data_IF_333645483517
#
_entry.id   IF_333645483517
#
_cell.length_a   1.000
_cell.length_b   1.000
_cell.length_c   1.000
_cell.angle_alpha   90.00
_cell.angle_beta   90.00
_cell.angle_gamma   90.00
#
_symmetry.space_group_name_H-M   'P 1'
#
loop_
_entity.id
_entity.type
_entity.pdbx_description
1 polymer ?
#
# COMPACT_ATOMS: atom_id res chain seq x y z
N UNK A 1 -37.76 33.64 -21.21
CA UNK A 1 -37.73 32.56 -20.21
C UNK A 1 -36.11 31.68 -20.59
N UNK A 2 -36.02 31.45 -22.42
CA UNK A 2 -35.03 30.78 -22.70
C UNK A 2 -33.59 30.95 -22.94
N UNK A 3 -33.52 32.32 -22.28
CA UNK A 3 -32.27 33.44 -22.42
C UNK A 3 -31.80 33.00 -21.27
N UNK A 4 -32.29 32.99 -19.89
CA UNK A 4 -31.71 32.90 -18.83
C UNK A 4 -31.47 31.31 -18.52
N UNK A 5 -31.95 30.57 -19.43
CA UNK A 5 -31.50 29.26 -19.16
C UNK A 5 -30.49 28.75 -20.60
N UNK A 6 -30.39 29.39 -21.30
CA UNK A 6 -28.93 29.14 -21.88
C UNK A 6 -27.87 29.86 -21.05
N UNK A 7 -28.02 30.79 -20.10
CA UNK A 7 -26.87 31.52 -19.93
C UNK A 7 -26.30 30.40 -18.77
N UNK A 8 -27.06 29.89 -18.35
CA UNK A 8 -27.23 28.99 -16.87
C UNK A 8 -26.25 27.78 -17.30
N UNK A 9 -26.49 27.24 -18.38
CA UNK A 9 -25.97 26.13 -19.37
C UNK A 9 -24.61 26.08 -19.27
N UNK A 10 -24.06 27.62 -19.79
CA UNK A 10 -22.87 28.19 -20.22
C UNK A 10 -21.79 27.90 -18.81
N UNK A 11 -22.38 28.57 -18.02
CA UNK A 11 -21.71 28.52 -16.81
C UNK A 11 -20.80 26.75 -16.08
N UNK A 12 -21.53 25.81 -16.55
CA UNK A 12 -21.17 24.45 -16.22
C UNK A 12 -20.38 23.82 -16.65
N UNK A 13 -19.92 24.33 -17.86
CA UNK A 13 -18.53 23.86 -18.64
C UNK A 13 -17.42 24.51 -18.59
N UNK A 14 -17.36 25.10 -17.00
CA UNK A 14 -16.09 26.50 -16.69
C UNK A 14 -15.62 25.44 -15.71
N UNK A 15 -15.86 24.09 -14.86
CA UNK A 15 -15.42 23.74 -13.77
C UNK A 15 -14.28 23.08 -14.08
N UNK A 16 -12.55 23.34 -14.07
CA UNK A 16 -11.50 23.05 -14.52
C UNK A 16 -11.55 21.51 -13.33
N UNK A 17 -11.41 20.55 -14.54
CA UNK A 17 -11.11 18.97 -13.70
C UNK A 17 -9.80 19.10 -13.08
N UNK A 18 -9.60 19.65 -12.20
CA UNK A 18 -8.36 19.17 -11.48
C UNK A 18 -8.35 17.75 -11.11
N UNK A 19 -8.09 16.83 -11.96
CA UNK A 19 -7.49 15.59 -11.61
C UNK A 19 -6.02 15.77 -11.02
N UNK A 20 -6.13 16.07 -9.28
CA UNK A 20 -5.06 15.63 -8.71
C UNK A 20 -4.36 14.42 -8.91
N UNK A 21 -3.14 14.42 -9.93
CA UNK A 21 -2.45 13.21 -10.03
C UNK A 21 -2.61 12.98 -8.36
N UNK A 22 -3.13 11.94 -7.80
CA UNK A 22 -2.73 11.04 -6.75
C UNK A 22 -1.00 10.73 -7.56
N UNK A 23 -0.28 11.06 -6.67
CA UNK A 23 1.01 10.65 -7.12
C UNK A 23 1.12 9.65 -5.46
N UNK A 24 0.76 8.41 -6.17
CA UNK A 24 1.12 7.01 -5.39
C UNK A 24 1.90 7.02 -4.84
N UNK A 25 2.06 6.20 -3.42
CA UNK A 25 3.35 6.35 -2.73
C UNK A 25 4.20 5.68 -4.19
N UNK A 26 5.58 6.49 -3.92
CA UNK A 26 6.54 6.09 -4.57
C UNK A 26 6.94 4.71 -4.41
N UNK A 27 7.74 4.29 -5.60
CA UNK A 27 8.26 3.07 -5.72
C UNK A 27 8.99 2.86 -4.71
N UNK A 28 9.52 3.75 -4.06
CA UNK A 28 11.08 3.35 -2.87
C UNK A 28 9.76 3.38 -1.62
N UNK A 29 8.87 3.75 -1.19
CA UNK A 29 8.05 4.29 -0.15
C UNK A 29 7.22 2.27 -0.11
N UNK A 30 6.93 2.26 -1.60
CA UNK A 30 6.55 0.64 -1.47
C UNK A 30 7.40 -0.45 -0.68
N UNK A 31 8.63 -0.31 -1.36
CA UNK A 31 9.70 -1.27 -1.59
C UNK A 31 10.00 -1.03 0.43
N UNK A 32 10.08 0.23 1.05
CA UNK A 32 10.22 0.42 2.67
C UNK A 32 9.06 -0.46 3.40
N UNK A 33 8.07 0.51 2.94
CA UNK A 33 6.49 -0.62 3.59
C UNK A 33 7.03 -2.05 3.97
N UNK A 34 7.17 -2.44 2.61
CA UNK A 34 7.51 -4.31 2.44
C UNK A 34 8.65 -4.71 3.23
N UNK A 35 9.63 -3.83 3.16
CA UNK A 35 10.96 -4.28 4.25
C UNK A 35 10.32 -3.80 5.64
N UNK A 36 9.72 -3.15 5.98
CA UNK A 36 9.04 -3.16 7.63
C UNK A 36 7.83 -3.81 7.51
N UNK A 37 7.14 -4.43 7.53
CA UNK A 37 6.11 -5.09 7.70
C UNK A 37 6.92 -6.41 7.66
N UNK A 38 8.03 -7.31 6.54
CA UNK A 38 8.49 -7.83 6.73
C UNK A 38 9.41 -8.39 8.15
N UNK A 39 9.68 -6.99 8.60
CA UNK A 39 10.76 -7.59 9.65
C UNK A 39 9.85 -7.48 10.98
N UNK A 40 8.72 -7.12 10.66
CA UNK A 40 7.80 -6.56 12.13
C UNK A 40 7.37 -8.15 12.16
N UNK A 41 7.20 -9.26 11.07
CA UNK A 41 6.83 -10.66 11.36
C UNK A 41 8.07 -10.93 11.66
N UNK A 42 9.02 -10.94 10.71
CA UNK A 42 10.21 -11.94 10.80
C UNK A 42 10.45 -11.92 12.58
N UNK A 43 10.90 -10.50 13.04
CA UNK A 43 11.35 -10.47 14.39
C UNK A 43 10.36 -11.36 15.69
N UNK A 44 9.40 -11.07 15.57
CA UNK A 44 9.17 -12.20 16.76
C UNK A 44 9.05 -13.74 16.40
N UNK A 45 9.16 -14.00 15.60
CA UNK A 45 8.78 -15.42 14.37
C UNK A 45 10.62 -15.94 15.17
N UNK A 46 11.41 -15.35 14.73
CA UNK A 46 12.68 -15.67 14.82
C UNK A 46 13.16 -16.24 16.58
N UNK A 47 12.57 -15.39 17.36
CA UNK A 47 12.88 -14.81 18.84
C UNK A 47 12.08 -16.34 18.85
N UNK A 48 10.66 -16.66 18.97
CA UNK A 48 10.31 -18.47 18.91
C UNK A 48 10.97 -19.75 18.30
N UNK A 49 11.68 -19.26 16.97
CA UNK A 49 12.75 -20.58 16.70
C UNK A 49 13.84 -20.44 17.82
N UNK A 50 14.52 -19.48 18.26
CA UNK A 50 15.50 -19.98 19.13
C UNK A 50 15.00 -20.42 20.23
N UNK A 51 13.66 -20.73 20.99
CA UNK A 51 13.09 -21.46 21.68
C UNK A 51 12.67 -22.66 21.43
N UNK A 52 13.32 -23.43 20.01
CA UNK A 52 12.51 -24.50 20.04
C UNK A 52 13.18 -25.24 18.49
N UNK A 53 14.60 -25.76 18.99
CA UNK A 53 15.88 -25.76 18.46
C UNK A 53 15.39 -26.50 16.77
N UNK A 54 14.95 -26.30 16.30
CA UNK A 54 14.56 -26.30 14.72
C UNK A 54 14.77 -25.78 13.36
N UNK A 55 15.54 -26.47 12.92
CA UNK A 55 16.74 -25.98 11.64
C UNK A 55 16.11 -25.37 11.31
N UNK A 56 14.88 -25.79 10.92
CA UNK A 56 13.96 -25.05 9.37
C UNK A 56 13.36 -23.62 9.93
N UNK A 57 13.45 -23.49 11.05
CA UNK A 57 11.90 -22.54 11.55
C UNK A 57 12.32 -21.00 10.95
N UNK A 58 13.36 -20.19 10.97
CA UNK A 58 13.84 -19.44 10.21
C UNK A 58 13.72 -19.18 8.80
N UNK A 59 13.90 -19.98 8.32
CA UNK A 59 13.76 -20.00 6.92
C UNK A 59 12.80 -19.93 6.52
N UNK A 60 11.52 -20.71 6.95
CA UNK A 60 9.91 -20.91 7.40
C UNK A 60 9.44 -19.64 7.93
N UNK A 61 9.78 -18.92 8.71
CA UNK A 61 9.74 -17.34 9.21
C UNK A 61 9.62 -16.28 8.04
N UNK A 62 11.13 -16.12 7.14
CA UNK A 62 11.28 -15.52 6.16
C UNK A 62 10.00 -15.88 4.94
N UNK A 63 9.96 -17.16 4.66
CA UNK A 63 8.73 -17.34 3.59
C UNK A 63 7.76 -17.03 4.27
N UNK A 64 6.98 -17.50 4.86
CA UNK A 64 6.21 -16.72 5.63
C UNK A 64 5.79 -15.46 5.47
N UNK A 65 6.94 -14.56 6.27
CA UNK A 65 6.97 -12.83 6.35
C UNK A 65 6.91 -12.26 5.01
N UNK A 66 7.53 -12.82 3.82
CA UNK A 66 7.48 -12.38 2.50
C UNK A 66 6.03 -12.73 2.24
N UNK A 67 5.39 -13.76 2.05
CA UNK A 67 4.13 -13.96 1.48
C UNK A 67 3.00 -13.35 1.98
N UNK A 68 2.83 -12.97 3.46
CA UNK A 68 2.04 -12.64 4.10
C UNK A 68 2.10 -10.86 3.41
N UNK A 69 3.01 -10.04 3.56
CA UNK A 69 3.31 -8.45 3.34
C UNK A 69 2.96 -8.71 1.63
N UNK A 70 3.20 -9.52 1.33
CA UNK A 70 2.83 -9.66 -0.09
C UNK A 70 1.05 -9.70 -0.61
N UNK A 71 0.73 -10.33 0.38
CA UNK A 71 -0.80 -10.79 0.41
C UNK A 71 -1.89 -9.30 0.95
N UNK A 72 -0.86 -8.79 1.72
CA UNK A 72 -1.34 -7.39 2.28
C UNK A 72 -1.06 -6.17 1.18
N UNK A 73 -0.14 -6.80 0.50
CA UNK A 73 -0.26 -5.56 -0.75
C UNK A 73 1.20 -4.53 0.13
N UNK A 74 1.48 -5.02 1.16
CA UNK A 74 2.60 -3.54 1.60
C UNK A 74 4.04 -4.17 0.86
#
# INVERSE_FOLDING_TARGET
MYKIIFSTLLFLFLIPAQAATADGPSMQEEVNAQDDCIQRILKPCIEKCESNDNQNCVQLCQENAQNECRQAGE
#
